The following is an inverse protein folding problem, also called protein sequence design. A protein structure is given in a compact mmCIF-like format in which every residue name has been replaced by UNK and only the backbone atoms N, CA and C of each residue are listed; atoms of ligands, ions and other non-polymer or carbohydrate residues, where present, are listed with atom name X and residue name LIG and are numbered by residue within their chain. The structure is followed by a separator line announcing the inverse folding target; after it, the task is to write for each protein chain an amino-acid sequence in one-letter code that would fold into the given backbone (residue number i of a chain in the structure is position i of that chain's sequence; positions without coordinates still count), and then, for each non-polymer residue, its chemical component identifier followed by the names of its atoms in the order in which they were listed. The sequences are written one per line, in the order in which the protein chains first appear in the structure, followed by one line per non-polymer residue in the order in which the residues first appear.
data_IF_379179725339
#
_entry.id   IF_379179725339
#
_cell.length_a   1.000
_cell.length_b   1.000
_cell.length_c   1.000
_cell.angle_alpha   90.00
_cell.angle_beta   90.00
_cell.angle_gamma   90.00
#
_symmetry.space_group_name_H-M   'P 1'
#
loop_
_entity.id
_entity.type
_entity.pdbx_description
1 polymer ?
#
# COMPACT_ATOMS: atom_id res chain seq x y z
N UNK A 1 24.86 1.84 7.21
CA UNK A 1 23.55 2.24 6.90
C UNK A 1 22.46 2.40 8.56
N UNK A 2 21.84 3.56 8.91
CA UNK A 2 21.01 3.45 10.07
C UNK A 2 19.95 3.08 10.00
N UNK A 3 19.80 1.79 10.77
CA UNK A 3 18.56 0.96 11.07
C UNK A 3 17.25 1.86 11.06
N UNK A 4 16.31 1.83 10.78
CA UNK A 4 14.94 2.68 10.57
C UNK A 4 14.04 1.90 11.09
N UNK A 5 13.59 1.29 11.31
CA UNK A 5 13.41 -0.17 11.66
C UNK A 5 13.44 -0.42 13.00
N UNK A 6 14.92 -0.25 13.75
CA UNK A 6 15.13 0.05 14.70
C UNK A 6 14.49 1.06 15.58
N UNK A 7 15.15 2.50 14.94
CA UNK A 7 14.34 4.02 15.46
C UNK A 7 13.05 3.15 15.99
N UNK A 8 12.36 3.44 14.17
CA UNK A 8 10.68 2.49 14.89
C UNK A 8 10.52 2.17 15.93
N UNK A 9 11.11 1.35 16.42
CA UNK A 9 10.76 0.46 17.73
C UNK A 9 11.58 0.87 18.68
N UNK A 10 12.70 1.36 19.07
CA UNK A 10 13.44 1.63 20.24
C UNK A 10 13.14 3.31 20.67
N UNK A 11 13.30 4.18 19.60
CA UNK A 11 12.83 5.62 20.00
C UNK A 11 11.14 5.37 19.82
N UNK A 12 10.94 5.45 21.53
CA UNK A 12 9.69 5.83 21.97
C UNK A 12 8.95 7.28 21.68
N UNK A 13 7.53 6.82 21.26
CA UNK A 13 7.11 8.37 21.64
C UNK A 13 6.95 9.05 21.95
N UNK A 14 6.99 8.71 23.44
CA UNK A 14 6.52 9.50 24.39
C UNK A 14 8.20 9.73 25.00
N UNK A 15 9.16 9.39 24.79
CA UNK A 15 10.65 9.57 25.23
C UNK A 15 10.94 10.80 24.10
N UNK A 16 10.71 10.43 22.79
CA UNK A 16 10.73 11.63 21.68
C UNK A 16 9.90 12.99 21.81
N UNK A 17 8.68 12.96 22.48
CA UNK A 17 7.85 14.03 22.77
C UNK A 17 8.19 14.94 23.22
N UNK A 18 8.58 14.45 24.75
CA UNK A 18 9.34 14.44 25.67
C UNK A 18 10.65 15.55 25.43
N UNK A 19 11.67 15.15 24.33
CA UNK A 19 12.94 15.41 23.93
C UNK A 19 12.65 16.57 23.34
N UNK A 20 11.57 16.50 22.34
CA UNK A 20 10.85 17.67 21.68
C UNK A 20 10.31 18.86 22.34
N UNK A 21 10.42 18.19 23.43
CA UNK A 21 9.99 19.51 24.44
C UNK A 21 8.32 19.97 24.40
N UNK A 22 7.62 19.10 23.84
CA UNK A 22 5.88 18.96 23.77
C UNK A 22 5.53 18.76 25.38
N UNK A 23 4.46 19.32 25.23
CA UNK A 23 3.69 19.76 26.71
C UNK A 23 3.13 18.46 26.70
N UNK A 24 2.89 17.53 27.75
CA UNK A 24 2.62 16.37 27.87
C UNK A 24 1.54 16.36 28.73
N UNK A 25 0.22 15.55 28.59
CA UNK A 25 -0.56 15.28 29.90
C UNK A 25 -0.70 13.65 29.44
N UNK A 26 -0.45 12.29 29.90
CA UNK A 26 -0.37 11.34 30.05
C UNK A 26 0.29 10.96 28.43
N UNK A 27 -0.63 10.63 27.96
CA UNK A 27 -0.94 9.46 26.36
C UNK A 27 -1.09 10.95 25.31
N UNK A 28 -1.31 12.33 25.41
CA UNK A 28 -1.57 13.73 25.08
C UNK A 28 -0.54 14.16 24.78
N UNK A 29 -0.47 15.50 23.79
CA UNK A 29 0.26 16.60 24.17
C UNK A 29 -0.22 17.47 23.72
N UNK A 30 0.05 18.75 23.78
CA UNK A 30 0.15 20.17 23.07
C UNK A 30 0.47 20.12 21.48
N UNK A 31 -0.32 20.28 20.44
CA UNK A 31 0.04 20.16 19.26
C UNK A 31 0.99 21.28 18.93
N UNK A 32 2.11 20.84 18.11
CA UNK A 32 3.24 21.74 17.58
C UNK A 32 2.47 22.51 16.64
N UNK A 33 1.79 22.70 15.81
CA UNK A 33 0.74 22.96 15.15
C UNK A 33 -0.54 23.81 15.11
N UNK A 34 -0.18 24.49 16.47
CA UNK A 34 -1.29 25.14 17.72
C UNK A 34 -1.98 26.65 16.55
N UNK A 35 -1.37 27.15 16.19
CA UNK A 35 -2.21 28.16 15.18
C UNK A 35 -2.70 27.46 13.95
N UNK A 36 -2.86 26.29 13.84
CA UNK A 36 -4.21 25.96 13.15
C UNK A 36 -5.03 25.41 14.06
N UNK A 37 -4.90 25.48 15.05
CA UNK A 37 -6.22 24.98 15.96
C UNK A 37 -7.12 26.43 16.35
N UNK A 38 -8.08 26.45 16.62
CA UNK A 38 -9.24 27.61 16.90
C UNK A 38 -9.07 27.97 17.99
N UNK A 39 -8.59 27.03 19.12
CA UNK A 39 -8.23 27.93 20.20
C UNK A 39 -6.97 27.62 20.74
N UNK A 40 -5.62 27.71 19.83
CA UNK A 40 -4.33 27.38 20.47
C UNK A 40 -3.96 25.97 20.67
N UNK A 41 -4.62 24.99 20.57
CA UNK A 41 -4.78 23.50 21.28
C UNK A 41 -4.54 23.65 22.70
N UNK A 42 -5.25 24.30 23.45
CA UNK A 42 -5.74 24.01 25.07
C UNK A 42 -6.29 22.96 25.34
N UNK A 43 -6.61 22.18 24.75
CA UNK A 43 -6.82 20.97 25.26
C UNK A 43 -6.29 19.42 24.53
N UNK A 44 -4.80 19.98 24.50
CA UNK A 44 -3.89 18.66 24.52
C UNK A 44 -4.43 17.51 23.40
N UNK A 45 -4.52 18.21 22.30
CA UNK A 45 -5.46 17.51 21.00
C UNK A 45 -4.27 16.31 19.95
N UNK A 46 -3.33 16.27 20.64
CA UNK A 46 -2.01 15.75 20.35
C UNK A 46 -2.17 13.82 20.70
N UNK A 47 -2.52 12.94 20.00
CA UNK A 47 -2.74 11.87 21.15
C UNK A 47 -1.28 11.24 20.27
N UNK A 48 -1.15 10.31 21.27
CA UNK A 48 0.28 9.50 21.67
C UNK A 48 0.16 8.23 21.67
N UNK A 49 0.56 7.28 20.53
CA UNK A 49 -0.15 5.72 20.65
C UNK A 49 1.10 4.97 21.11
N UNK A 50 0.96 4.73 22.22
CA UNK A 50 2.42 4.31 23.03
C UNK A 50 2.73 2.97 22.33
N UNK A 51 1.74 1.86 22.12
CA UNK A 51 1.42 0.66 21.32
C UNK A 51 2.02 0.55 20.41
N UNK A 52 1.65 1.64 19.15
CA UNK A 52 1.80 1.98 17.84
C UNK A 52 2.93 2.39 17.09
N UNK A 53 3.37 3.13 18.37
CA UNK A 53 4.30 4.15 18.24
C UNK A 53 4.19 5.65 17.42
N UNK A 54 3.29 5.84 17.16
CA UNK A 54 2.44 6.55 16.70
C UNK A 54 1.53 7.69 16.40
N UNK A 55 1.31 9.04 16.38
CA UNK A 55 0.94 10.05 16.45
C UNK A 55 -0.38 10.91 15.75
N UNK A 56 -1.57 11.14 15.95
CA UNK A 56 -2.49 11.60 15.70
C UNK A 56 -2.63 13.31 16.34
N UNK A 57 -3.03 14.14 15.31
CA UNK A 57 -3.77 15.15 16.15
C UNK A 57 -5.38 15.41 15.99
N UNK A 58 -6.26 15.44 16.78
CA UNK A 58 -7.41 15.35 16.36
C UNK A 58 -7.98 16.71 16.18
N UNK A 59 -7.10 17.84 16.43
CA UNK A 59 -7.65 19.33 16.03
C UNK A 59 -6.50 19.64 14.13
N UNK A 60 -5.92 19.42 14.46
CA UNK A 60 -5.77 19.54 12.73
C UNK A 60 -5.35 18.43 11.82
N UNK A 61 -5.71 16.99 11.85
CA UNK A 61 -5.27 16.05 11.62
C UNK A 61 -4.06 15.60 11.36
N UNK A 62 -2.94 16.49 11.64
CA UNK A 62 -1.33 16.07 11.68
C UNK A 62 -1.36 14.60 12.27
N UNK A 63 -0.41 13.46 11.44
CA UNK A 63 -0.40 12.27 11.95
C UNK A 63 0.97 12.14 11.33
N UNK A 64 1.48 10.84 12.07
CA UNK A 64 2.65 9.82 11.53
C UNK A 64 3.35 9.11 12.50
N UNK A 65 4.64 8.73 12.16
CA UNK A 65 5.45 7.55 13.14
C UNK A 65 6.38 8.67 14.13
N UNK A 66 6.67 7.88 15.23
CA UNK A 66 7.99 8.80 15.60
C UNK A 66 8.99 9.64 15.09
N UNK A 67 9.23 9.14 13.80
CA UNK A 67 10.11 9.60 12.80
C UNK A 67 9.33 11.27 12.30
N UNK A 68 8.01 10.52 11.72
CA UNK A 68 7.31 12.06 11.52
C UNK A 68 7.11 12.98 12.55
N UNK A 69 6.63 13.11 13.89
CA UNK A 69 6.75 13.60 14.85
C UNK A 69 8.22 14.65 15.01
N UNK A 70 9.36 13.95 14.60
CA UNK A 70 10.67 14.12 14.80
C UNK A 70 11.11 15.44 13.76
N UNK A 71 10.79 14.99 12.34
CA UNK A 71 10.42 15.78 11.67
C UNK A 71 10.10 16.84 11.58
N UNK A 72 9.07 16.87 11.76
CA UNK A 72 7.30 18.17 11.73
C UNK A 72 7.79 18.78 13.19
N UNK A 73 8.23 18.48 14.12
CA UNK A 73 8.52 19.44 15.49
C UNK A 73 9.69 19.79 15.37
N UNK A 74 10.82 19.33 14.51
CA UNK A 74 12.28 20.18 14.34
C UNK A 74 12.06 20.74 13.05
N UNK A 75 11.26 21.15 12.22
CA UNK A 75 11.51 21.29 11.05
C UNK A 75 12.46 20.45 9.63
N UNK A 76 12.83 19.61 10.08
CA UNK A 76 14.09 18.80 9.28
C UNK A 76 13.82 17.67 8.83
N UNK A 77 14.73 17.53 7.41
CA UNK A 77 14.44 16.30 6.92
C UNK A 77 14.89 14.97 7.30
N UNK A 78 14.15 14.12 6.70
CA UNK A 78 14.26 12.44 6.96
C UNK A 78 15.39 12.05 7.78
N UNK A 79 16.76 12.57 6.52
CA UNK A 79 18.18 12.24 6.85
C UNK A 79 18.68 12.60 7.93
N UNK A 80 18.12 13.56 8.28
CA UNK A 80 19.04 14.54 9.42
C UNK A 80 17.83 13.91 10.90
N UNK A 81 16.36 13.39 10.77
CA UNK A 81 15.74 13.30 11.56
C UNK A 81 16.09 11.48 12.62
N UNK A 82 16.65 10.76 11.47
CA UNK A 82 17.27 9.76 11.72
C UNK A 82 18.21 9.01 11.96
N UNK A 83 18.93 10.29 11.48
CA UNK A 83 20.54 10.66 12.43
C UNK A 83 20.49 11.02 13.55
N UNK A 84 20.02 11.87 14.06
CA UNK A 84 19.64 12.31 15.20
C UNK A 84 18.77 11.55 16.47
N UNK A 85 17.59 10.83 15.95
CA UNK A 85 17.25 9.92 16.67
C UNK A 85 18.36 8.64 16.80
N UNK A 86 18.75 8.32 15.97
CA UNK A 86 19.73 7.01 15.96
C UNK A 86 20.83 7.69 16.97
N UNK A 87 21.37 8.83 17.32
CA UNK A 87 22.53 9.24 17.69
C UNK A 87 21.42 9.41 19.70
N UNK A 88 20.39 9.85 19.54
CA UNK A 88 19.81 10.08 20.74
C UNK A 88 19.38 8.77 21.61
N UNK A 89 18.93 7.42 20.91
CA UNK A 89 18.67 5.78 21.28
C UNK A 89 19.89 5.25 20.99
N UNK A 90 21.00 6.07 21.13
CA UNK A 90 22.13 4.82 20.60
C UNK A 90 21.90 3.95 19.91
N UNK A 91 21.61 4.20 18.55
CA UNK A 91 21.54 3.19 17.62
C UNK A 91 22.50 2.84 16.42
N UNK A 92 23.46 1.89 16.56
CA UNK A 92 24.62 2.15 15.78
C UNK A 92 24.13 1.63 15.01
N UNK A 93 24.67 2.59 13.89
CA UNK A 93 24.90 2.30 12.39
C UNK A 93 24.87 0.89 12.05
N UNK A 94 24.24 0.14 10.77
CA UNK A 94 24.97 -0.93 10.37
C UNK A 94 26.29 -0.98 9.42
N UNK A 95 27.50 -1.58 10.47
CA UNK A 95 28.63 -1.45 10.10
C UNK A 95 28.66 -2.38 8.60
N UNK A 96 28.81 -1.39 7.54
CA UNK A 96 28.98 -1.81 6.00
C UNK A 96 30.48 -1.95 5.84
N UNK A 97 30.67 -3.25 5.82
CA UNK A 97 31.83 -4.10 5.11
C UNK A 97 32.01 -4.16 3.66
N UNK A 98 31.83 -3.22 3.42
CA UNK A 98 32.88 -2.51 2.03
C UNK A 98 34.01 -2.03 2.19
N UNK A 99 35.09 -2.64 1.56
CA UNK A 99 36.29 -2.09 1.22
C UNK A 99 36.14 -1.86 -0.31
N UNK A 100 36.60 -0.71 -0.40
CA UNK A 100 36.60 -0.01 -2.17
C UNK A 100 37.91 -1.05 -2.29
N UNK A 101 37.00 -1.49 -3.37
CA UNK A 101 38.08 -2.41 -4.28
C UNK A 101 38.42 -1.61 -5.82
N UNK A 102 39.34 -0.56 -6.05
CA UNK A 102 40.41 -0.12 -7.08
C UNK A 102 40.62 -1.29 -7.99
N UNK A 103 40.27 -1.55 -8.85
CA UNK A 103 40.72 -2.09 -10.29
C UNK A 103 39.69 -2.14 -11.12
N UNK A 104 39.74 -2.31 -12.41
CA UNK A 104 39.20 -2.21 -13.26
C UNK A 104 39.17 -4.10 -14.25
N UNK A 105 38.15 -5.25 -13.62
CA UNK A 105 38.23 -6.49 -13.89
C UNK A 105 36.91 -6.60 -14.56
N UNK A 106 37.29 -6.76 -16.21
CA UNK A 106 36.01 -7.55 -16.90
C UNK A 106 34.65 -8.44 -16.03
N UNK A 107 33.50 -8.21 -16.62
CA UNK A 107 32.63 -9.15 -16.00
C UNK A 107 33.21 -10.67 -16.11
N UNK A 108 33.22 -11.16 -15.11
CA UNK A 108 32.76 -12.37 -14.81
C UNK A 108 31.55 -13.25 -14.20
N UNK A 109 30.72 -14.00 -15.37
CA UNK A 109 29.44 -14.37 -14.92
C UNK A 109 29.73 -14.79 -13.76
N UNK A 110 28.35 -14.37 -13.35
CA UNK A 110 27.20 -15.35 -12.60
C UNK A 110 27.34 -16.27 -11.16
N UNK A 111 27.76 -15.88 -9.58
CA UNK A 111 26.84 -16.19 -8.68
C UNK A 111 26.18 -15.38 -8.12
N UNK A 112 24.87 -15.14 -8.35
CA UNK A 112 23.41 -14.84 -8.08
C UNK A 112 22.53 -16.04 -8.99
N UNK A 113 22.26 -17.22 -8.68
CA UNK A 113 21.22 -17.92 -8.47
C UNK A 113 20.54 -17.48 -7.44
N UNK A 114 20.37 -16.60 -6.41
CA UNK A 114 19.38 -16.75 -5.66
C UNK A 114 18.19 -16.22 -6.03
N UNK A 115 17.12 -17.45 -6.57
CA UNK A 115 15.92 -16.99 -6.74
C UNK A 115 14.99 -15.73 -5.87
N UNK A 116 14.54 -14.91 -5.74
CA UNK A 116 14.27 -13.88 -4.93
C UNK A 116 12.78 -14.80 -4.69
N UNK A 117 13.66 -15.19 -3.29
CA UNK A 117 12.31 -16.27 -2.22
C UNK A 117 11.39 -15.36 -1.36
N UNK A 118 11.77 -13.63 -1.33
CA UNK A 118 11.00 -13.17 -0.05
C UNK A 118 9.88 -12.46 -1.06
N UNK A 119 8.71 -13.16 -1.23
CA UNK A 119 7.34 -12.82 -1.18
C UNK A 119 7.18 -11.86 0.51
N UNK A 120 6.41 -10.79 0.07
CA UNK A 120 6.05 -10.42 1.36
C UNK A 120 5.08 -11.08 2.25
N UNK A 121 6.24 -11.40 2.92
CA UNK A 121 5.51 -13.01 3.80
C UNK A 121 4.95 -12.13 4.78
N UNK A 122 4.58 -10.91 5.08
CA UNK A 122 4.44 -10.27 6.42
C UNK A 122 2.94 -9.99 6.42
N UNK A 123 2.24 -9.86 5.10
CA UNK A 123 0.95 -10.00 4.64
C UNK A 123 0.10 -10.66 4.42
N UNK A 124 0.73 -11.76 3.70
CA UNK A 124 0.28 -13.49 3.38
C UNK A 124 0.77 -14.65 5.07
N UNK A 125 1.77 -13.92 5.03
CA UNK A 125 1.75 -15.16 6.40
C UNK A 125 0.80 -14.18 7.97
N UNK A 126 -0.21 -13.45 7.40
CA UNK A 126 -0.93 -13.18 8.31
C UNK A 126 -2.13 -13.72 8.23
N UNK A 127 -2.79 -14.38 7.19
CA UNK A 127 -4.02 -15.05 6.64
C UNK A 127 -3.74 -16.58 7.24
N UNK A 128 -4.90 -17.02 8.03
CA UNK A 128 -5.24 -18.03 8.48
C UNK A 128 -5.83 -19.17 7.79
N UNK A 129 -5.59 -20.44 7.75
CA UNK A 129 -6.46 -21.43 6.66
C UNK A 129 -8.07 -20.95 6.14
N UNK A 130 -8.35 -20.68 7.65
CA UNK A 130 -10.07 -20.01 7.38
C UNK A 130 -10.25 -19.14 6.82
N UNK A 131 -9.24 -18.00 6.79
CA UNK A 131 -9.30 -16.55 6.20
C UNK A 131 -9.50 -17.20 4.66
N UNK A 132 -8.71 -17.96 4.04
CA UNK A 132 -8.33 -18.44 3.09
C UNK A 132 -9.66 -18.84 2.03
N UNK A 133 -10.21 -20.20 2.75
CA UNK A 133 -11.01 -20.69 2.85
C UNK A 133 -12.48 -20.29 2.94
N UNK A 134 -12.62 -19.25 3.68
CA UNK A 134 -13.57 -18.01 3.63
C UNK A 134 -13.49 -17.33 2.07
N UNK A 135 -12.29 -16.88 1.71
CA UNK A 135 -12.31 -16.18 0.33
C UNK A 135 -12.60 -17.13 -0.72
N UNK A 136 -12.53 -18.32 -0.88
CA UNK A 136 -12.43 -19.24 -1.73
C UNK A 136 -14.29 -19.60 -1.96
N UNK A 137 -15.00 -19.97 -0.88
CA UNK A 137 -16.46 -20.09 -0.93
C UNK A 137 -17.17 -18.73 -1.38
N UNK A 138 -16.41 -17.44 -1.15
CA UNK A 138 -17.09 -16.38 -1.62
C UNK A 138 -16.99 -16.41 -3.01
N UNK A 139 -15.59 -16.27 -3.73
CA UNK A 139 -15.66 -16.88 -5.15
C UNK A 139 -16.06 -17.85 -5.70
N UNK A 140 -16.31 -18.78 -5.44
CA UNK A 140 -16.96 -19.77 -5.92
C UNK A 140 -18.16 -19.65 -6.08
N UNK A 141 -18.88 -19.19 -4.83
CA UNK A 141 -20.76 -19.10 -5.12
C UNK A 141 -20.89 -17.75 -5.85
N UNK A 142 -20.26 -16.77 -6.42
CA UNK A 142 -20.24 -15.16 -6.82
C UNK A 142 -20.88 -15.93 -8.47
N UNK A 143 -20.18 -16.39 -9.06
CA UNK A 143 -20.67 -17.10 -10.75
C UNK A 143 -20.30 -16.52 -11.74
N UNK A 144 -18.80 -15.22 -11.00
CA UNK A 144 -18.52 -14.59 -12.39
C UNK A 144 -19.51 -12.85 -12.34
N UNK A 145 -19.17 -12.03 -13.23
CA UNK A 145 -19.61 -10.59 -13.32
C UNK A 145 -20.61 -11.10 -14.13
N UNK A 146 -21.56 -9.91 -13.68
CA UNK A 146 -22.96 -9.54 -14.67
C UNK A 146 -22.61 -9.06 -15.77
N UNK A 147 -23.77 -8.99 -16.41
CA UNK A 147 -23.63 -8.03 -18.07
C UNK A 147 -23.70 -6.65 -17.61
N UNK A 148 -24.26 -5.86 -16.76
CA UNK A 148 -23.60 -4.08 -16.02
C UNK A 148 -22.26 -3.87 -15.47
N UNK A 149 -22.03 -5.04 -14.71
CA UNK A 149 -20.07 -4.99 -14.61
C UNK A 149 -18.79 -5.38 -15.55
N UNK A 150 -19.87 -6.11 -16.28
CA UNK A 150 -18.81 -6.17 -17.54
C UNK A 150 -19.09 -5.30 -18.46
N UNK A 151 -20.23 -4.48 -18.69
CA UNK A 151 -20.15 -3.53 -19.49
C UNK A 151 -19.52 -2.23 -18.69
N UNK A 152 -19.70 -2.13 -17.33
CA UNK A 152 -18.65 -0.96 -16.92
C UNK A 152 -17.22 -1.14 -17.11
N UNK A 153 -16.56 -2.26 -17.00
CA UNK A 153 -15.15 -2.94 -17.20
C UNK A 153 -14.54 -2.66 -18.50
N UNK A 154 -15.70 -2.75 -19.21
CA UNK A 154 -14.91 -3.25 -20.58
C UNK A 154 -15.35 -1.76 -21.53
N UNK A 155 -16.38 -0.83 -21.13
CA UNK A 155 -16.65 0.39 -21.32
C UNK A 155 -15.40 1.71 -21.44
N UNK A 156 -15.87 2.65 -22.23
CA UNK A 156 -14.94 3.59 -22.72
C UNK A 156 -14.52 4.13 -21.39
N UNK A 157 -14.85 3.93 -20.13
CA UNK A 157 -14.43 4.61 -18.93
C UNK A 157 -13.21 3.85 -18.28
N UNK A 158 -13.19 2.71 -19.14
CA UNK A 158 -11.79 1.39 -18.36
C UNK A 158 -11.21 0.75 -19.24
N UNK A 159 -12.01 0.50 -20.62
CA UNK A 159 -11.59 -0.19 -21.39
C UNK A 159 -10.32 -1.18 -21.33
N UNK A 160 -10.87 -2.36 -20.07
CA UNK A 160 -10.21 -2.97 -20.41
C UNK A 160 -11.19 -4.49 -20.97
N UNK A 161 -10.03 -5.64 -21.76
CA UNK A 161 -10.62 -6.51 -22.34
C UNK A 161 -11.27 -7.42 -21.38
N UNK A 162 -12.13 -8.15 -22.13
CA UNK A 162 -12.99 -8.94 -21.16
C UNK A 162 -11.76 -10.53 -20.67
N UNK A 163 -10.92 -10.66 -21.59
CA UNK A 163 -9.60 -11.49 -21.21
C UNK A 163 -8.97 -11.12 -19.48
N UNK A 164 -8.20 -9.88 -19.86
CA UNK A 164 -7.62 -9.11 -18.36
C UNK A 164 -8.54 -9.38 -17.62
N UNK A 165 -10.51 -9.03 -17.49
CA UNK A 165 -10.99 -9.28 -16.07
C UNK A 165 -10.91 -10.76 -15.86
N UNK A 166 -10.87 -11.67 -16.82
CA UNK A 166 -10.91 -12.93 -16.38
C UNK A 166 -9.65 -13.26 -15.78
N UNK A 167 -8.68 -12.75 -16.35
CA UNK A 167 -7.35 -13.38 -15.74
C UNK A 167 -6.82 -12.69 -14.26
N UNK A 168 -7.70 -11.63 -14.04
CA UNK A 168 -7.86 -11.05 -12.48
C UNK A 168 -8.79 -11.97 -12.00
N UNK A 169 -9.83 -12.69 -12.18
CA UNK A 169 -10.41 -13.25 -11.83
C UNK A 169 -11.70 -11.89 -10.77
N UNK A 170 -12.04 -11.28 -11.72
CA UNK A 170 -12.64 -10.19 -10.98
C UNK A 170 -14.27 -10.58 -11.08
N UNK A 171 -15.05 -10.67 -9.97
CA UNK A 171 -16.65 -11.24 -10.23
C UNK A 171 -17.56 -10.11 -9.20
N UNK A 172 -19.11 -10.65 -9.08
CA UNK A 172 -19.85 -10.12 -8.76
C UNK A 172 -20.55 -10.57 -7.39
N UNK A 173 -20.73 -9.87 -5.99
CA UNK A 173 -22.11 -10.46 -5.30
C UNK A 173 -22.80 -10.04 -6.13
N UNK A 174 -23.40 -11.15 -6.60
CA UNK A 174 -24.95 -11.11 -7.72
C UNK A 174 -26.24 -10.97 -6.48
N UNK A 175 -26.00 -11.93 -5.51
CA UNK A 175 -27.27 -11.48 -4.67
C UNK A 175 -26.29 -11.86 -2.90
N UNK A 176 -26.64 -10.40 -2.76
CA UNK A 176 -26.01 -10.09 -1.18
C UNK A 176 -26.24 -11.12 0.08
N UNK A 177 -28.00 -11.61 -0.06
CA UNK A 177 -28.86 -12.41 1.01
C UNK A 177 -28.26 -13.56 0.53
N UNK A 178 -28.16 -13.89 -0.51
CA UNK A 178 -27.92 -15.20 -0.45
C UNK A 178 -26.77 -15.50 -0.52
N UNK A 179 -25.53 -14.46 -0.95
CA UNK A 179 -24.39 -14.98 -0.89
C UNK A 179 -23.73 -14.96 0.84
N UNK A 180 -24.89 -14.09 1.69
CA UNK A 180 -24.43 -13.78 3.02
C UNK A 180 -25.14 -15.09 3.95
N UNK A 181 -26.10 -15.75 3.38
CA UNK A 181 -26.60 -16.96 3.85
C UNK A 181 -25.49 -17.95 3.90
N UNK A 182 -25.29 -18.33 2.54
CA UNK A 182 -24.39 -19.28 1.71
C UNK A 182 -23.21 -19.53 2.71
N UNK A 183 -22.30 -18.24 3.16
CA UNK A 183 -21.19 -18.07 4.28
C UNK A 183 -21.50 -18.23 5.67
N UNK A 184 -22.51 -17.72 6.00
CA UNK A 184 -23.04 -18.15 7.40
C UNK A 184 -23.55 -19.89 7.63
N UNK A 185 -23.52 -20.88 6.67
CA UNK A 185 -24.16 -21.99 6.82
C UNK A 185 -22.47 -23.00 6.96
N UNK A 186 -21.59 -22.30 6.26
CA UNK A 186 -20.13 -22.99 6.14
C UNK A 186 -19.38 -22.57 7.12
N UNK A 187 -19.60 -21.30 7.67
CA UNK A 187 -18.46 -20.10 8.59
C UNK A 187 -18.98 -19.63 9.82
N UNK A 188 -18.58 -19.74 11.03
CA UNK A 188 -18.91 -19.28 12.05
C UNK A 188 -18.97 -17.43 12.05
N UNK A 189 -19.41 -17.00 12.78
CA UNK A 189 -19.24 -15.88 12.54
C UNK A 189 -17.58 -15.22 13.17
N UNK A 190 -17.37 -15.54 13.99
CA UNK A 190 -15.51 -15.47 14.28
C UNK A 190 -15.15 -15.74 13.21
N UNK A 191 -15.03 -16.78 12.26
CA UNK A 191 -14.33 -17.43 10.79
C UNK A 191 -14.44 -15.77 9.63
N UNK A 192 -15.67 -15.46 9.84
CA UNK A 192 -16.31 -14.46 8.86
C UNK A 192 -15.58 -13.41 9.02
N UNK A 193 -15.29 -12.61 10.54
CA UNK A 193 -15.04 -11.73 10.58
C UNK A 193 -13.57 -11.87 10.82
N UNK A 194 -13.40 -12.65 11.63
CA UNK A 194 -11.54 -12.90 11.17
C UNK A 194 -10.94 -12.67 9.52
N UNK A 195 -12.05 -12.87 8.92
CA UNK A 195 -11.50 -12.73 7.05
C UNK A 195 -11.67 -11.72 7.02
N UNK A 196 -12.31 -10.78 7.55
CA UNK A 196 -13.12 -9.28 7.18
C UNK A 196 -13.71 -8.97 6.07
N UNK A 197 -14.86 -10.07 5.89
CA UNK A 197 -16.00 -9.71 5.34
C UNK A 197 -17.10 -9.48 6.18
N UNK A 198 -17.15 -9.58 7.23
CA UNK A 198 -18.55 -9.21 7.90
C UNK A 198 -18.14 -7.76 8.97
N UNK A 199 -18.92 -6.75 9.07
CA UNK A 199 -18.77 -5.70 10.06
C UNK A 199 -19.48 -6.48 11.46
N UNK A 200 -19.20 -5.46 12.28
CA UNK A 200 -19.20 -5.30 13.75
C UNK A 200 -21.00 -6.03 14.11
N UNK A 201 -22.15 -5.75 12.78
CA UNK A 201 -23.18 -6.24 13.14
C UNK A 201 -23.58 -7.54 12.53
N UNK A 202 -22.74 -8.03 11.35
CA UNK A 202 -22.28 -9.30 11.45
C UNK A 202 -23.05 -9.33 9.95
N UNK A 203 -23.30 -8.18 9.33
CA UNK A 203 -23.49 -8.40 7.55
C UNK A 203 -22.43 -8.10 6.64
N UNK A 204 -22.31 -8.98 5.96
CA UNK A 204 -21.43 -8.96 4.58
C UNK A 204 -20.72 -7.17 4.25
N UNK A 205 -19.72 -6.66 3.91
CA UNK A 205 -19.26 -5.65 3.88
C UNK A 205 -19.37 -5.06 2.64
N UNK A 206 -19.57 -5.74 1.76
CA UNK A 206 -19.42 -5.32 0.15
C UNK A 206 -21.31 -5.12 -0.18
N UNK A 207 -21.58 -4.70 0.86
CA UNK A 207 -23.34 -4.81 0.21
C UNK A 207 -23.88 -3.37 -1.13
N UNK A 208 -22.96 -2.29 -1.08
CA UNK A 208 -22.75 -1.01 -2.12
C UNK A 208 -21.82 -1.43 -3.30
N UNK A 209 -20.65 -2.14 -3.52
CA UNK A 209 -19.42 -2.40 -4.07
C UNK A 209 -19.37 -4.17 -4.82
N UNK A 210 -20.56 -3.90 -5.95
CA UNK A 210 -20.55 -4.98 -6.40
C UNK A 210 -19.41 -5.82 -7.09
N UNK A 211 -18.67 -5.29 -7.68
CA UNK A 211 -17.20 -5.59 -8.16
C UNK A 211 -16.59 -5.92 -7.53
N UNK A 212 -15.73 -7.20 -6.87
CA UNK A 212 -15.16 -7.37 -6.36
C UNK A 212 -13.80 -7.84 -6.91
N UNK A 213 -12.99 -7.14 -6.43
CA UNK A 213 -11.33 -7.49 -7.24
C UNK A 213 -10.62 -7.76 -6.24
N UNK A 214 -10.08 -9.68 -6.34
CA UNK A 214 -9.42 -10.21 -5.41
C UNK A 214 -7.97 -10.44 -5.75
N UNK A 215 -7.36 -10.08 -4.60
CA UNK A 215 -5.36 -10.15 -4.87
C UNK A 215 -5.14 -11.06 -4.71
N UNK A 216 -4.29 -11.63 -5.75
CA UNK A 216 -3.64 -13.34 -5.77
C UNK A 216 -2.39 -13.00 -5.05
N UNK A 217 -1.81 -14.11 -4.46
CA UNK A 217 -0.74 -14.56 -4.44
C UNK A 217 -0.60 -15.75 -4.08
N UNK A 218 0.67 -16.56 -4.91
CA UNK A 218 0.64 -18.51 -5.04
C UNK A 218 -0.96 -18.89 -5.63
N UNK A 219 -1.24 -18.33 -6.54
CA UNK A 219 -2.93 -18.89 -6.99
C UNK A 219 -4.08 -18.73 -5.99
N UNK A 220 -3.91 -18.15 -4.74
CA UNK A 220 -4.88 -17.92 -3.77
C UNK A 220 -5.27 -16.62 -3.19
N UNK A 221 -6.48 -16.21 -3.33
CA UNK A 221 -6.84 -15.02 -2.92
C UNK A 221 -6.68 -14.47 -1.18
N UNK A 222 -6.12 -13.80 -1.30
CA UNK A 222 -4.99 -12.94 0.12
C UNK A 222 -5.74 -11.89 0.64
N UNK A 223 -6.45 -11.03 -0.57
CA UNK A 223 -7.12 -9.93 0.09
C UNK A 223 -8.46 -9.24 -1.15
N UNK A 224 -9.31 -8.83 -0.70
CA UNK A 224 -10.19 -8.43 -1.56
C UNK A 224 -10.56 -7.19 -1.18
N UNK A 225 -10.92 -5.83 -2.31
CA UNK A 225 -11.55 -5.07 -2.44
C UNK A 225 -12.68 -4.79 -3.52
N UNK A 226 -13.81 -4.17 -2.93
CA UNK A 226 -15.12 -4.44 -4.00
C UNK A 226 -14.84 -2.86 -4.48
N UNK A 227 -15.49 -2.55 -5.76
CA UNK A 227 -15.83 -1.43 -6.36
C UNK A 227 -17.36 -1.26 -6.98
N UNK A 228 -17.98 0.24 -6.43
CA UNK A 228 -19.03 0.57 -7.18
C UNK A 228 -18.74 0.63 -8.16
N UNK A 229 -19.75 0.70 -8.90
CA UNK A 229 -20.43 1.40 -10.20
C UNK A 229 -21.07 2.58 -10.43
N UNK A 230 -21.41 3.45 -9.37
CA UNK A 230 -22.09 4.33 -9.16
C UNK A 230 -21.27 5.66 -8.82
N UNK A 231 -21.83 6.74 -8.59
CA UNK A 231 -21.11 8.23 -8.25
C UNK A 231 -20.58 8.00 -6.97
N UNK A 232 -21.19 7.38 -6.32
CA UNK A 232 -21.12 7.95 -4.60
C UNK A 232 -20.05 7.64 -3.88
N UNK A 233 -19.77 7.76 -2.80
CA UNK A 233 -18.80 7.31 -1.77
C UNK A 233 -19.18 6.75 -0.60
N UNK A 234 -17.70 5.95 -0.25
CA UNK A 234 -16.43 6.14 -0.84
C UNK A 234 -16.61 4.53 -1.89
N UNK A 235 -16.15 5.20 -2.97
CA UNK A 235 -15.72 4.38 -4.33
C UNK A 235 -15.18 2.95 -4.22
N UNK A 236 -14.48 2.67 -3.35
CA UNK A 236 -13.46 1.65 -2.73
C UNK A 236 -14.33 0.78 -1.32
N UNK A 237 -14.45 -0.15 -1.23
CA UNK A 237 -14.46 -1.06 -0.05
C UNK A 237 -13.53 -1.81 0.22
N UNK A 238 -12.90 -2.68 1.43
CA UNK A 238 -11.94 -3.43 1.47
C UNK A 238 -11.86 -4.18 2.93
N UNK A 239 -11.47 -5.18 2.69
CA UNK A 239 -11.76 -5.92 4.24
C UNK A 239 -11.06 -5.75 4.94
N UNK A 240 -11.20 -5.78 6.19
CA UNK A 240 -10.45 -5.50 7.31
C UNK A 240 -8.71 -6.07 7.66
N UNK A 241 -8.00 -6.08 7.03
CA UNK A 241 -6.72 -7.17 6.61
C UNK A 241 -5.34 -6.13 6.38
N UNK A 242 -4.28 -6.08 6.94
CA UNK A 242 -3.26 -5.85 5.87
C UNK A 242 -3.30 -5.82 4.38
N UNK A 243 -3.23 -4.58 4.03
CA UNK A 243 -3.26 -4.57 2.17
C UNK A 243 -1.54 -5.09 1.85
N UNK A 244 -2.00 -5.96 0.67
CA UNK A 244 -0.82 -6.39 0.12
C UNK A 244 -1.14 -5.57 -0.89
N UNK A 245 0.46 -6.06 -1.98
CA UNK A 245 0.30 -5.23 -3.04
C UNK A 245 -0.55 -5.95 -4.52
N UNK A 246 -1.42 -5.58 -5.21
CA UNK A 246 -2.27 -5.79 -5.99
C UNK A 246 -1.04 -6.49 -6.82
N UNK A 247 -1.42 -7.94 -7.81
CA UNK A 247 -0.82 -8.07 -8.80
C UNK A 247 0.49 -9.28 -8.29
N UNK A 248 1.23 -8.47 -7.28
CA UNK A 248 2.16 -9.13 -6.59
C UNK A 248 2.96 -10.47 -7.47
N UNK A 249 2.41 -11.52 -7.87
CA UNK A 249 3.33 -12.50 -8.34
C UNK A 249 4.00 -12.50 -9.77
N UNK A 250 3.20 -11.21 -10.42
CA UNK A 250 4.43 -10.65 -11.54
C UNK A 250 5.70 -10.88 -11.02
N UNK A 251 5.99 -10.03 -10.23
CA UNK A 251 7.63 -9.93 -9.45
C UNK A 251 8.68 -11.38 -9.23
N UNK A 252 7.91 -12.34 -9.20
CA UNK A 252 8.28 -13.69 -9.42
C UNK A 252 9.35 -14.41 -10.18
N UNK A 253 8.66 -13.20 -11.22
CA UNK A 253 9.34 -13.78 -12.66
C UNK A 253 10.07 -12.84 -13.62
N UNK A 254 10.20 -11.91 -12.75
CA UNK A 254 10.94 -11.05 -12.93
C UNK A 254 12.77 -10.61 -12.53
N UNK A 255 13.40 -10.65 -13.30
CA UNK A 255 15.07 -10.66 -13.42
C UNK A 255 16.44 -9.48 -13.39
N UNK A 256 17.00 -9.51 -12.99
CA UNK A 256 17.49 -8.32 -12.43
C UNK A 256 17.77 -6.93 -14.04
N UNK A 257 17.34 -5.96 -13.73
CA UNK A 257 17.16 -4.83 -14.82
C UNK A 257 15.67 -4.98 -15.35
N UNK A 258 14.97 -5.94 -15.20
CA UNK A 258 13.49 -6.04 -15.78
C UNK A 258 12.98 -4.71 -15.28
N UNK A 259 11.96 -4.27 -15.99
CA UNK A 259 11.09 -2.86 -15.84
C UNK A 259 9.85 -3.41 -15.57
N UNK A 260 9.29 -2.78 -14.09
CA UNK A 260 7.72 -2.62 -13.41
C UNK A 260 7.84 -1.38 -12.71
N UNK A 261 6.15 -1.12 -13.05
CA UNK A 261 5.96 -0.35 -13.17
C UNK A 261 4.85 -0.35 -11.61
N UNK A 262 5.10 0.62 -10.59
CA UNK A 262 3.99 0.48 -9.42
C UNK A 262 2.71 1.97 -9.61
N UNK A 263 1.79 1.26 -9.03
CA UNK A 263 0.62 1.83 -9.62
C UNK A 263 0.17 2.57 -8.43
N UNK A 264 -0.69 3.80 -8.01
CA UNK A 264 -1.45 3.68 -7.25
C UNK A 264 -2.63 3.28 -6.77
N UNK A 265 -3.52 3.16 -7.89
CA UNK A 265 -4.63 2.22 -8.16
C UNK A 265 -4.66 0.54 -8.83
N UNK A 266 -5.58 -0.06 -8.48
CA UNK A 266 -5.66 -1.48 -8.80
C UNK A 266 -5.68 -1.50 -10.75
N UNK A 267 -6.85 -0.55 -10.50
CA UNK A 267 -7.75 -0.25 -12.47
C UNK A 267 -5.68 -0.11 -13.16
N UNK A 268 -5.29 1.03 -13.16
CA UNK A 268 -3.91 1.24 -13.98
C UNK A 268 -3.06 0.47 -13.77
N UNK A 269 -2.78 -0.65 -12.85
CA UNK A 269 -2.26 -1.87 -12.74
C UNK A 269 -2.66 -2.80 -13.43
N UNK A 270 -4.06 -3.24 -13.36
CA UNK A 270 -4.59 -3.97 -14.70
C UNK A 270 -4.33 -3.79 -16.32
N UNK A 271 -4.57 -2.53 -16.58
CA UNK A 271 -4.54 -1.34 -17.64
C UNK A 271 -3.03 -2.06 -17.82
N UNK A 272 -2.06 -1.38 -17.38
CA UNK A 272 -0.72 -1.79 -17.63
C UNK A 272 -0.43 -3.44 -18.03
N UNK A 273 -0.98 -3.76 -16.76
CA UNK A 273 -0.98 -5.69 -17.57
C UNK A 273 -1.47 -5.84 -18.73
N UNK A 274 -2.53 -5.25 -18.85
CA UNK A 274 -3.41 -5.60 -20.23
C UNK A 274 -2.52 -4.71 -22.06
N UNK A 275 -2.07 -4.13 -21.63
CA UNK A 275 -0.40 -3.69 -22.49
C UNK A 275 0.39 -4.19 -22.19
N UNK A 276 0.64 -4.91 -21.77
CA UNK A 276 1.80 -5.87 -21.64
C UNK A 276 2.88 -5.87 -21.02
N UNK A 277 2.99 -4.59 -20.10
CA UNK A 277 3.72 -4.35 -19.02
C UNK A 277 3.83 -4.89 -17.50
N UNK A 278 4.47 -5.21 -17.24
CA UNK A 278 5.09 -5.87 -15.26
C UNK A 278 4.65 -4.70 -14.46
N UNK A 279 3.61 -4.74 -14.08
CA UNK A 279 2.64 -4.12 -13.23
C UNK A 279 2.51 -4.23 -11.71
N UNK A 280 2.23 -3.66 -10.56
CA UNK A 280 1.97 -3.72 -9.42
C UNK A 280 1.06 -2.45 -8.91
N UNK A 281 -0.52 -2.22 -7.66
CA UNK A 281 -0.63 -1.68 -7.56
C UNK A 281 -0.15 -1.67 -6.21
N UNK A 282 -0.37 -0.49 -5.45
CA UNK A 282 -0.29 0.08 -4.16
C UNK A 282 -1.99 0.39 -3.06
N UNK A 283 -2.46 0.39 -3.74
CA UNK A 283 -4.11 0.99 -3.37
C UNK A 283 -3.70 2.61 -2.25
N UNK A 284 -3.40 3.72 -2.80
CA UNK A 284 -2.93 4.77 -2.20
C UNK A 284 -1.42 4.66 -1.84
N UNK A 285 -1.13 5.61 -1.60
CA UNK A 285 0.64 5.95 -1.59
C UNK A 285 1.04 5.71 0.32
N UNK A 286 0.16 6.23 0.43
CA UNK A 286 0.21 5.77 2.14
C UNK A 286 0.16 4.34 2.42
N UNK A 287 0.08 3.24 1.51
CA UNK A 287 -0.03 2.17 1.76
C UNK A 287 1.23 1.63 1.33
N UNK A 288 2.08 2.44 0.79
CA UNK A 288 3.67 1.57 0.31
C UNK A 288 4.45 1.95 1.36
N UNK A 289 5.16 0.71 1.95
CA UNK A 289 5.80 0.57 3.44
C UNK A 289 7.15 0.49 3.01
N UNK A 290 8.18 0.32 3.85
CA UNK A 290 9.40 0.55 3.61
C UNK A 290 9.70 -0.72 3.17
N UNK A 291 9.04 -1.91 3.96
CA UNK A 291 9.38 -3.41 3.92
C UNK A 291 9.29 -3.96 2.60
N UNK A 292 8.35 -3.23 1.66
CA UNK A 292 8.06 -3.56 0.27
C UNK A 292 9.23 -2.98 -0.76
N UNK A 293 9.83 -2.22 -0.41
CA UNK A 293 11.40 -1.94 -1.62
C UNK A 293 12.21 -3.35 -1.54
N UNK A 294 12.27 -3.93 -0.61
CA UNK A 294 13.09 -5.24 -0.51
C UNK A 294 12.37 -5.93 -2.33
N UNK A 295 11.30 -6.22 -2.61
CA UNK A 295 10.62 -7.29 -3.53
C UNK A 295 11.03 -6.43 -4.91
N UNK A 296 11.62 -4.95 -4.97
CA UNK A 296 11.96 -3.92 -6.19
C UNK A 296 13.33 -4.19 -6.66
N UNK A 297 14.30 -5.02 -5.40
CA UNK A 297 15.67 -5.14 -5.46
C UNK A 297 16.71 -5.55 -6.80
N UNK A 298 17.14 -4.53 -7.41
CA UNK A 298 17.62 -4.89 -8.37
C UNK A 298 16.76 -4.89 -10.03
N UNK A 299 15.54 -4.43 -9.56
CA UNK A 299 14.26 -4.17 -10.77
C UNK A 299 14.72 -2.42 -11.35
N UNK A 300 13.92 -2.35 -12.62
CA UNK A 300 13.72 -1.18 -13.05
C UNK A 300 12.81 -0.65 -12.49
N UNK A 301 12.37 0.25 -11.37
CA UNK A 301 11.10 0.76 -11.10
C UNK A 301 10.74 2.25 -12.07
N UNK A 302 9.22 1.95 -12.12
CA UNK A 302 8.92 3.19 -12.56
C UNK A 302 7.95 3.56 -12.03
N UNK A 303 7.43 4.77 -11.48
CA UNK A 303 6.31 5.23 -10.49
C UNK A 303 5.68 5.75 -11.32
N UNK A 304 3.98 5.08 -11.49
CA UNK A 304 2.98 5.47 -12.64
C UNK A 304 1.77 6.13 -11.64
N UNK A 305 2.01 7.25 -10.42
CA UNK A 305 0.74 7.43 -10.00
C UNK A 305 0.19 8.55 -10.43
N UNK A 306 -0.85 9.10 -10.38
CA UNK A 306 -2.57 10.13 -10.56
C UNK A 306 -1.13 11.69 -10.96
N UNK A 307 -1.66 11.98 -11.94
CA UNK A 307 -1.39 13.43 -12.80
C UNK A 307 -1.66 14.47 -11.71
N UNK A 308 -2.56 14.29 -10.39
CA UNK A 308 -2.65 15.36 -9.56
C UNK A 308 -1.38 15.55 -9.06
N UNK A 309 -2.47 16.50 -7.76
CA UNK A 309 -1.14 17.57 -6.84
C UNK A 309 -0.99 16.32 -5.59
N UNK A 310 -2.13 15.45 -5.32
CA UNK A 310 -1.83 14.11 -4.21
C UNK A 310 -0.87 13.40 -5.26
N UNK A 311 -1.16 12.05 -6.15
CA UNK A 311 -0.13 11.49 -6.73
C UNK A 311 1.14 12.08 -7.06
N UNK A 312 1.99 13.48 -7.40
CA UNK A 312 2.66 14.00 -7.54
C UNK A 312 3.80 14.21 -5.96
N UNK A 313 3.01 14.47 -5.07
CA UNK A 313 3.22 14.32 -3.92
C UNK A 313 3.97 12.77 -3.15
N UNK A 314 2.82 11.85 -3.93
CA UNK A 314 3.18 10.39 -3.78
C UNK A 314 4.31 10.04 -4.33
N UNK A 315 3.84 10.22 -5.76
CA UNK A 315 5.89 9.80 -6.29
C UNK A 315 7.19 10.41 -5.68
N UNK A 316 6.86 11.78 -5.06
CA UNK A 316 8.12 12.14 -4.46
C UNK A 316 8.13 11.32 -3.04
N UNK A 317 7.13 10.69 -2.52
CA UNK A 317 7.56 10.41 -1.22
C UNK A 317 7.83 8.72 -1.50
N UNK A 318 7.42 8.15 -2.44
CA UNK A 318 8.06 6.59 -2.47
C UNK A 318 8.98 6.78 -3.41
N UNK A 319 9.48 7.80 -3.72
CA UNK A 319 10.77 7.72 -4.65
C UNK A 319 11.85 7.75 -3.81
N UNK A 320 11.90 8.89 -2.88
CA UNK A 320 12.33 9.17 -1.56
C UNK A 320 12.32 7.98 -0.66
N UNK A 321 11.67 7.08 -0.38
CA UNK A 321 11.35 5.82 0.18
C UNK A 321 12.45 5.04 -0.61
N UNK A 322 12.63 4.23 -1.91
CA UNK A 322 13.19 4.08 -2.96
C UNK A 322 15.17 4.79 -2.82
N UNK A 323 14.87 5.79 -3.18
CA UNK A 323 16.66 6.55 -2.66
C UNK A 323 17.11 6.27 -1.34
N UNK A 324 16.03 6.22 -0.27
CA UNK A 324 16.79 6.26 0.46
C UNK A 324 17.93 4.85 1.12
N UNK A 325 16.98 3.69 0.34
CA UNK A 325 17.45 2.23 0.13
C UNK A 325 18.23 1.87 -0.73
N UNK A 326 18.79 3.19 -1.54
CA UNK A 326 20.04 2.45 -2.51
C UNK A 326 19.53 2.50 -3.86
N UNK A 327 18.03 2.53 -4.27
CA UNK A 327 17.79 2.52 -5.10
C UNK A 327 16.92 3.95 -5.85
N UNK A 328 17.47 4.25 -7.25
CA UNK A 328 17.07 5.02 -7.57
C UNK A 328 15.56 4.62 -8.36
N UNK A 329 14.62 5.00 -8.88
CA UNK A 329 13.62 4.90 -9.50
C UNK A 329 13.29 6.09 -10.66
N UNK A 330 12.30 5.60 -11.87
CA UNK A 330 11.87 6.56 -12.68
C UNK A 330 10.84 7.14 -12.23
N UNK A 331 9.83 7.66 -13.18
CA UNK A 331 8.68 7.98 -13.16
C UNK A 331 8.07 8.09 -14.80
N UNK A 332 6.57 7.57 -14.43
CA UNK A 332 6.24 7.67 -15.76
C UNK A 332 5.22 9.24 -15.98
N UNK A 333 5.57 10.20 -17.37
CA UNK A 333 5.41 11.46 -17.17
C UNK A 333 3.72 11.04 -17.89
N UNK A 334 2.64 11.65 -17.29
CA UNK A 334 1.65 11.41 -18.40
C UNK A 334 1.39 13.20 -18.87
N UNK A 335 1.06 13.28 -19.89
CA UNK A 335 0.36 14.35 -20.99
C UNK A 335 -0.13 15.26 -19.90
N UNK A 336 0.04 16.21 -20.20
CA UNK A 336 -1.02 17.66 -19.57
C UNK A 336 -2.66 17.17 -19.73
N UNK A 337 -3.54 17.39 -18.85
CA UNK A 337 -4.39 17.34 -18.71
C UNK A 337 -4.95 14.96 -19.12
N UNK A 338 -3.73 14.80 -18.73
CA UNK A 338 -4.30 13.52 -18.80
C UNK A 338 -4.27 12.62 -17.05
N UNK A 339 -5.28 12.44 -16.89
CA UNK A 339 -5.23 12.11 -15.45
C UNK A 339 -4.47 10.74 -14.72
N UNK A 340 -4.45 9.78 -15.19
CA UNK A 340 -4.22 8.85 -14.59
C UNK A 340 -3.53 7.62 -16.19
N UNK A 341 -3.23 6.29 -15.39
CA UNK A 341 -2.68 5.45 -16.77
C UNK A 341 -3.94 5.12 -17.70
N UNK A 342 -4.64 4.76 -16.90
CA UNK A 342 -6.09 4.31 -17.50
C UNK A 342 -6.72 5.10 -18.80
N UNK A 343 -6.49 6.40 -18.37
CA UNK A 343 -7.10 7.36 -19.11
C UNK A 343 -5.86 7.87 -20.20
N UNK A 344 -4.61 7.57 -20.04
CA UNK A 344 -3.83 7.39 -20.99
C UNK A 344 -3.64 6.53 -22.22
N UNK A 345 -4.60 5.43 -21.59
CA UNK A 345 -4.04 4.04 -22.92
C UNK A 345 -5.90 4.56 -23.52
N UNK A 346 -6.51 5.40 -22.91
CA UNK A 346 -8.09 4.94 -23.47
C UNK A 346 -7.82 6.31 -24.77
N UNK A 347 -7.65 7.83 -24.04
CA UNK A 347 -7.67 9.30 -24.71
C UNK A 347 -6.30 9.60 -25.35
N UNK A 348 -5.34 9.17 -24.83
CA UNK A 348 -4.12 9.59 -25.46
C UNK A 348 -3.54 8.93 -26.59
N UNK A 349 -3.58 7.62 -26.46
CA UNK A 349 -2.42 6.48 -27.03
C UNK A 349 -3.09 6.39 -28.35
N UNK A 350 -3.86 6.78 -29.02
CA UNK A 350 -5.03 6.56 -30.01
C UNK A 350 -3.84 7.42 -30.96
N UNK A 351 -3.31 8.57 -30.47
CA UNK A 351 -2.60 9.09 -31.35
C UNK A 351 -1.34 8.48 -32.33
#
# INVERSE_FOLDING_TARGET
MIDIEKIKVEAKIIEVANYLGLELRGNQARCFNSEHHKNNDHNFSLGLDVKTNYFKCFGCDASGSVIDLFMQVRGVEFKEAIKELASLFSIMPIANTYKPVTSPHKPKTSIYSNKITNTPQTAINKLTSDDKAVYEALESHSGGLDKESIKYLTGQSRGLSEEIVKQFRLFNIKDYQATSEHLKKQFTDKQLKSAGLVGDKGNLIFYKHKIIIPFIADDRVVFMQGRRTDDEQPKYMHISKTLPLFNIDILKGLEQGDKVYICEGVFDAIMLTQKGFKAVGILGVNNFKVEMIELFNGLDVVLAFDNDEAGQRGTQSVAKLFLLNGQQVSQKKLPKGCKDITNYFIDYEKI
#
